data_IF_565720926720
#
_entry.id   IF_565720926720
#
_cell.length_a   1.000
_cell.length_b   1.000
_cell.length_c   1.000
_cell.angle_alpha   90.00
_cell.angle_beta   90.00
_cell.angle_gamma   90.00
#
_symmetry.space_group_name_H-M   'P 1'
#
loop_
_entity.id
_entity.type
_entity.pdbx_description
1 polymer ?
#
# COMPACT_ATOMS: atom_id res chain seq x y z
N UNK A 1 -8.28 -21.30 -25.82
CA UNK A 1 -6.95 -21.63 -25.00
C UNK A 1 -6.39 -20.69 -23.70
N UNK A 2 -6.95 -20.64 -22.67
CA UNK A 2 -6.49 -19.63 -22.09
C UNK A 2 -5.92 -19.96 -20.73
N UNK A 3 -4.99 -20.89 -20.37
CA UNK A 3 -3.86 -20.94 -18.87
C UNK A 3 -3.44 -19.47 -19.07
N UNK A 4 -3.56 -18.49 -17.61
CA UNK A 4 -2.85 -19.06 -16.76
C UNK A 4 -3.47 -18.24 -15.20
N UNK A 5 -3.87 -19.12 -14.10
CA UNK A 5 -3.24 -18.83 -12.66
C UNK A 5 -3.00 -17.14 -12.34
N UNK A 6 -3.44 -16.93 -11.28
CA UNK A 6 -3.90 -15.52 -10.55
C UNK A 6 -2.78 -14.55 -10.75
N UNK A 7 -2.73 -13.34 -10.77
CA UNK A 7 -2.16 -12.19 -10.84
C UNK A 7 -2.22 -11.78 -9.28
N UNK A 8 -1.21 -13.06 -8.48
CA UNK A 8 -0.15 -12.60 -7.78
C UNK A 8 0.39 -11.89 -6.91
N UNK A 9 0.31 -10.70 -6.56
CA UNK A 9 1.47 -9.80 -6.41
C UNK A 9 2.49 -10.15 -5.12
N UNK A 10 3.43 -9.37 -5.28
CA UNK A 10 3.77 -9.02 -4.09
C UNK A 10 3.29 -7.99 -3.12
N UNK A 11 3.59 -6.71 -3.16
CA UNK A 11 2.57 -5.72 -3.03
C UNK A 11 1.84 -4.88 -3.63
N UNK A 12 0.53 -4.88 -2.72
CA UNK A 12 -0.43 -4.16 -3.13
C UNK A 12 -0.57 -2.51 -2.51
N UNK A 13 -0.42 -1.22 -3.16
CA UNK A 13 -0.25 -0.41 -2.70
C UNK A 13 -1.79 0.76 -2.44
N UNK A 14 -2.52 0.67 -1.79
CA UNK A 14 -4.25 1.75 -1.64
C UNK A 14 -3.48 2.88 -0.72
N UNK A 15 -3.90 4.12 -1.80
CA UNK A 15 -3.68 5.40 -1.33
C UNK A 15 -4.06 6.47 -2.16
N UNK A 16 -5.03 7.46 -1.27
CA UNK A 16 -5.60 8.81 -1.85
C UNK A 16 -4.50 9.98 -1.47
N UNK A 17 -4.31 10.61 -3.23
CA UNK A 17 -3.11 11.06 -3.41
C UNK A 17 -3.94 12.82 -3.51
N UNK A 18 -3.70 13.74 -2.80
CA UNK A 18 -4.34 14.92 -3.07
C UNK A 18 -3.02 16.23 -2.52
N UNK A 19 -3.22 16.79 -3.12
CA UNK A 19 -2.05 18.22 -2.69
C UNK A 19 -1.90 18.44 -1.29
N UNK A 20 -2.65 17.78 -0.31
CA UNK A 20 -2.11 18.20 1.52
C UNK A 20 -0.81 16.72 1.44
N UNK A 21 -1.42 15.44 0.68
CA UNK A 21 -0.77 14.68 1.49
C UNK A 21 0.85 14.24 0.73
N UNK A 22 1.71 14.92 1.18
CA UNK A 22 3.34 15.13 0.42
C UNK A 22 3.74 13.75 0.86
N UNK A 23 3.31 13.60 2.06
CA UNK A 23 3.94 11.82 2.70
C UNK A 23 3.85 10.76 2.23
N UNK A 24 2.30 10.63 1.48
CA UNK A 24 2.12 9.56 1.02
C UNK A 24 2.47 9.36 -1.04
N UNK A 25 2.77 10.57 -1.18
CA UNK A 25 3.78 11.22 -2.43
C UNK A 25 5.02 10.48 -2.40
N UNK A 26 5.73 10.59 -1.06
CA UNK A 26 7.04 10.26 -0.74
C UNK A 26 7.09 8.97 -0.74
N UNK A 27 6.17 8.26 -0.64
CA UNK A 27 6.00 6.62 0.37
C UNK A 27 5.94 6.02 -1.57
N UNK A 28 5.11 6.48 -1.80
CA UNK A 28 4.64 5.86 -3.59
C UNK A 28 5.65 6.01 -4.25
N UNK A 29 6.51 7.11 -4.13
CA UNK A 29 7.77 7.19 -5.00
C UNK A 29 9.20 6.07 -4.50
N UNK A 30 9.61 5.83 -3.37
CA UNK A 30 10.30 4.88 -2.66
C UNK A 30 9.18 4.00 -3.21
N UNK A 31 8.67 3.23 -3.52
CA UNK A 31 8.14 1.95 -3.74
C UNK A 31 8.12 2.18 -4.96
N UNK A 32 7.59 2.65 -5.90
CA UNK A 32 7.80 2.68 -7.28
C UNK A 32 9.18 2.41 -7.68
N UNK A 33 10.29 3.18 -7.29
CA UNK A 33 12.10 3.08 -7.55
C UNK A 33 12.23 1.87 -7.11
N UNK A 34 11.32 1.45 -6.03
CA UNK A 34 12.26 -0.16 -5.03
C UNK A 34 12.71 -0.99 -6.16
N UNK A 35 11.73 -1.29 -6.98
CA UNK A 35 11.85 -3.09 -7.58
C UNK A 35 13.22 -2.29 -8.67
N UNK A 36 13.47 -1.30 -9.11
CA UNK A 36 14.73 -1.01 -9.73
C UNK A 36 16.36 -0.98 -8.95
N UNK A 37 16.03 -1.05 -7.92
CA UNK A 37 16.91 -1.20 -6.85
C UNK A 37 17.96 -2.25 -6.90
N UNK A 38 19.09 -2.33 -6.24
CA UNK A 38 20.02 -3.57 -5.80
C UNK A 38 19.42 -4.49 -5.06
N UNK A 39 18.19 -4.30 -4.10
CA UNK A 39 17.56 -4.92 -3.06
C UNK A 39 16.83 -6.36 -3.72
N UNK A 40 16.65 -6.75 -4.48
CA UNK A 40 16.00 -7.59 -5.25
C UNK A 40 14.49 -7.28 -5.90
N UNK A 41 14.18 -7.94 -6.88
CA UNK A 41 12.81 -7.43 -7.55
C UNK A 41 11.56 -8.05 -6.48
N UNK A 42 10.53 -6.98 -6.48
CA UNK A 42 9.39 -7.36 -6.40
C UNK A 42 8.22 -6.85 -7.10
N UNK A 43 7.18 -7.17 -7.28
CA UNK A 43 5.92 -6.78 -8.15
C UNK A 43 5.20 -5.86 -7.01
N UNK A 44 4.59 -4.78 -8.04
CA UNK A 44 3.90 -3.67 -7.03
C UNK A 44 2.63 -3.59 -7.59
N UNK A 45 1.32 -3.63 -7.03
CA UNK A 45 0.31 -3.10 -7.70
C UNK A 45 -0.38 -1.67 -6.94
N UNK A 46 -0.70 -1.08 -7.97
CA UNK A 46 -0.87 0.82 -7.17
C UNK A 46 -2.52 0.85 -7.30
N UNK A 47 -3.49 1.13 -6.45
CA UNK A 47 -4.85 1.54 -6.70
C UNK A 47 -4.75 2.62 -5.75
N UNK A 48 -4.90 3.84 -7.04
CA UNK A 48 -4.69 5.21 -6.35
C UNK A 48 -5.89 5.82 -6.62
N UNK A 49 -6.36 6.53 -5.85
CA UNK A 49 -7.33 7.88 -6.34
C UNK A 49 -6.34 9.06 -5.95
N UNK A 50 -7.05 10.06 -6.80
CA UNK A 50 -6.28 11.35 -7.01
C UNK A 50 -7.45 12.04 -7.43
N UNK A 51 -7.66 13.55 -6.19
CA UNK A 51 -8.73 14.20 -6.59
C UNK A 51 -7.82 15.64 -8.01
N UNK A 52 -6.88 15.63 -8.48
CA UNK A 52 -6.13 16.04 -9.55
C UNK A 52 -5.28 14.94 -10.19
N UNK A 53 -5.02 14.44 -11.51
CA UNK A 53 -4.14 13.22 -11.70
C UNK A 53 -3.02 14.55 -12.00
N UNK A 54 -2.93 15.39 -11.97
CA UNK A 54 -1.56 16.01 -11.78
C UNK A 54 -0.98 16.14 -10.49
N UNK A 55 -1.02 15.74 -9.57
CA UNK A 55 -0.80 15.26 -7.76
C UNK A 55 -0.40 13.74 -8.12
N UNK A 56 -0.49 13.19 -8.91
CA UNK A 56 0.04 11.98 -9.20
C UNK A 56 1.15 11.74 -9.76
N UNK A 57 2.40 11.65 -8.58
CA UNK A 57 4.09 11.21 -9.31
C UNK A 57 4.20 10.76 -10.48
N UNK A 58 5.01 11.44 -11.50
CA UNK A 58 5.17 11.19 -12.99
C UNK A 58 5.58 9.67 -13.19
N UNK A 59 5.05 8.92 -13.92
CA UNK A 59 5.45 7.50 -14.15
C UNK A 59 4.64 6.30 -13.15
N UNK A 60 3.87 6.52 -11.58
CA UNK A 60 3.40 6.15 -11.15
C UNK A 60 1.40 6.11 -12.22
N UNK A 61 1.29 6.99 -12.62
CA UNK A 61 0.16 7.15 -13.41
C UNK A 61 -0.23 5.68 -14.59
N UNK A 62 1.14 5.27 -14.76
CA UNK A 62 1.18 4.05 -16.10
C UNK A 62 1.34 2.84 -15.07
N UNK A 63 1.26 2.55 -14.29
CA UNK A 63 1.20 1.44 -13.19
C UNK A 63 0.22 1.49 -12.33
N UNK A 64 -1.02 2.45 -12.02
CA UNK A 64 -2.37 2.55 -11.22
C UNK A 64 -3.40 2.24 -12.13
N UNK A 65 -4.19 1.25 -11.20
CA UNK A 65 -5.34 0.20 -11.90
C UNK A 65 -6.43 1.00 -11.60
N UNK A 66 -6.67 1.72 -10.58
CA UNK A 66 -7.58 2.91 -10.07
C UNK A 66 -8.11 2.63 -9.10
N UNK A 67 -8.96 3.25 -8.13
CA UNK A 67 -9.34 3.34 -6.93
C UNK A 67 -10.14 1.86 -6.83
N UNK A 68 -9.68 1.16 -5.24
CA UNK A 68 -10.37 0.07 -4.53
C UNK A 68 -10.84 0.15 -3.72
N UNK A 69 -11.87 -0.54 -3.20
CA UNK A 69 -12.53 -0.22 -2.22
C UNK A 69 -13.19 -1.57 -1.98
N UNK A 70 -14.28 -1.41 -0.15
CA UNK A 70 -15.18 -2.16 0.41
C UNK A 70 -14.44 -4.06 -0.33
N UNK A 71 -15.51 -4.96 -0.27
CA UNK A 71 -15.19 -6.39 -1.19
C UNK A 71 -14.34 -6.28 -1.47
N UNK A 72 -14.14 -5.55 -2.88
CA UNK A 72 -13.33 -5.95 -3.41
C UNK A 72 -11.13 -5.54 -3.01
N UNK A 73 -11.27 -4.56 -1.89
CA UNK A 73 -9.95 -4.31 -1.88
C UNK A 73 -9.75 -5.48 -0.70
N UNK A 74 -10.74 -5.98 -0.13
CA UNK A 74 -10.35 -7.19 0.47
C UNK A 74 -10.06 -8.33 -0.04
N UNK A 75 -10.68 -8.90 -1.39
CA UNK A 75 -10.45 -9.64 -1.95
C UNK A 75 -8.85 -9.88 -2.57
N UNK A 76 -8.47 -8.31 -2.93
CA UNK A 76 -7.22 -8.48 -3.46
C UNK A 76 -6.07 -8.20 -2.19
N UNK A 77 -6.23 -7.81 -1.12
CA UNK A 77 -5.80 -8.13 -0.03
C UNK A 77 -5.02 -9.79 0.47
N UNK A 78 -6.44 -10.92 0.39
CA UNK A 78 -5.86 -11.72 0.30
C UNK A 78 -4.85 -12.58 -0.64
N UNK A 79 -4.73 -12.19 -1.65
CA UNK A 79 -4.10 -12.38 -3.07
C UNK A 79 -2.64 -11.47 -2.91
N UNK A 80 -2.88 -10.58 -2.35
CA UNK A 80 -1.37 -10.15 -1.96
C UNK A 80 -0.52 -10.82 -0.87
N UNK A 81 1.08 -10.37 -1.08
CA UNK A 81 2.14 -11.26 0.12
C UNK A 81 1.71 -10.28 1.47
N UNK A 82 1.61 -8.78 0.64
CA UNK A 82 1.73 -7.05 1.95
C UNK A 82 1.13 -6.39 1.16
N UNK A 83 0.42 -6.01 1.89
CA UNK A 83 -0.73 -4.65 1.73
C UNK A 83 0.03 -3.28 2.65
N UNK A 84 0.53 -2.38 1.77
CA UNK A 84 0.91 -0.96 2.50
C UNK A 84 -0.74 -0.09 2.53
N UNK A 85 -0.94 0.39 4.19
CA UNK A 85 -1.57 1.52 3.87
C UNK A 85 -0.96 2.86 4.18
N UNK A 86 -1.63 3.54 3.45
CA UNK A 86 -0.31 4.82 3.69
C UNK A 86 -1.64 5.94 4.13
N UNK A 87 -1.26 6.55 5.01
CA UNK A 87 -1.98 7.59 6.09
C UNK A 87 -2.73 8.95 4.97
N UNK A 88 -3.96 8.71 4.81
CA UNK A 88 -4.62 9.16 3.34
C UNK A 88 -5.14 10.53 4.04
N UNK A 89 -5.27 10.80 5.02
CA UNK A 89 -6.19 11.92 5.58
C UNK A 89 -8.30 11.32 5.55
N UNK A 90 -8.07 10.44 5.88
CA UNK A 90 -9.39 9.43 6.22
C UNK A 90 -9.31 9.66 7.99
N UNK A 91 -10.85 10.16 8.84
CA UNK A 91 -11.08 9.85 9.84
C UNK A 91 -10.02 8.59 10.46
N UNK A 92 -9.63 8.54 11.95
CA UNK A 92 -9.16 7.82 12.46
C UNK A 92 -10.32 6.16 12.34
N UNK A 93 -11.46 6.49 12.73
CA UNK A 93 -12.52 5.42 12.81
C UNK A 93 -12.90 4.62 11.47
N UNK A 94 -12.76 5.61 10.69
CA UNK A 94 -12.33 4.77 9.23
C UNK A 94 -11.34 3.69 8.98
N UNK A 95 -10.36 4.49 9.30
CA UNK A 95 -9.09 3.84 9.23
C UNK A 95 -8.83 2.55 9.86
N UNK A 96 -9.20 2.75 11.10
CA UNK A 96 -9.13 1.60 12.21
C UNK A 96 -10.00 0.10 11.36
N UNK A 97 -11.80 0.90 11.28
CA UNK A 97 -12.13 0.14 10.41
C UNK A 97 -11.23 -0.75 9.65
N UNK A 98 -11.01 -0.25 8.83
CA UNK A 98 -9.80 -0.99 7.31
C UNK A 98 -8.88 -1.44 8.24
N UNK A 99 -8.06 -1.17 8.78
CA UNK A 99 -6.76 -1.88 9.14
C UNK A 99 -7.46 -3.38 10.08
N UNK A 100 -8.43 -3.10 10.62
CA UNK A 100 -9.04 -4.21 11.50
C UNK A 100 -9.83 -5.18 10.44
N UNK A 101 -10.73 -4.49 9.49
CA UNK A 101 -10.64 -5.97 8.10
C UNK A 101 -9.59 -6.76 7.52
N UNK A 102 -8.90 -5.82 7.05
CA UNK A 102 -7.89 -6.19 6.87
C UNK A 102 -6.77 -7.67 7.73
N UNK A 103 -6.77 -7.30 8.72
CA UNK A 103 -5.88 -7.78 9.97
C UNK A 103 -6.99 -9.24 9.84
N UNK A 104 -8.04 -9.22 10.34
CA UNK A 104 -9.31 -10.34 10.26
C UNK A 104 -9.48 -10.85 9.09
N UNK A 105 -9.47 -10.57 7.91
CA UNK A 105 -8.57 -11.45 6.48
C UNK A 105 -7.37 -11.83 6.30
N UNK A 106 -6.26 -11.85 7.34
CA UNK A 106 -5.27 -12.54 7.47
C UNK A 106 -4.01 -11.73 6.85
N UNK A 107 -4.40 -10.42 6.17
CA UNK A 107 -3.20 -9.66 5.60
C UNK A 107 -2.31 -9.60 6.27
N UNK A 108 -1.13 -9.19 5.50
CA UNK A 108 0.42 -8.88 6.27
C UNK A 108 0.08 -7.46 5.94
N UNK A 109 0.01 -6.08 6.91
CA UNK A 109 -0.46 -5.34 6.68
C UNK A 109 1.18 -4.86 7.17
N UNK A 110 1.29 -3.24 6.02
CA UNK A 110 2.76 -2.92 6.65
C UNK A 110 1.55 -1.26 6.55
N UNK A 111 1.72 -0.32 7.54
CA UNK A 111 1.03 1.05 7.62
C UNK A 111 1.52 2.18 8.36
N UNK A 112 1.45 3.27 7.66
CA UNK A 112 2.14 4.25 7.95
C UNK A 112 2.11 4.68 9.66
N UNK A 113 2.56 5.22 10.37
CA UNK A 113 2.59 5.30 11.83
C UNK A 113 1.65 6.27 12.65
N UNK A 114 0.82 6.10 12.89
CA UNK A 114 -0.23 6.83 13.80
C UNK A 114 -0.93 6.41 14.95
N UNK A 115 -1.87 6.84 15.18
CA UNK A 115 -2.77 6.98 16.08
C UNK A 115 -3.68 5.49 16.18
N UNK A 116 -4.23 5.53 15.25
CA UNK A 116 -5.03 4.62 14.26
C UNK A 116 -4.74 3.29 13.81
N UNK A 117 -3.35 3.30 13.65
CA UNK A 117 -2.49 2.05 13.06
C UNK A 117 -1.85 1.69 14.08
N UNK A 118 -1.47 2.50 15.72
CA UNK A 118 -0.98 2.38 16.62
C UNK A 118 -2.10 1.31 17.47
N UNK A 119 -3.53 1.28 17.26
CA UNK A 119 -4.61 0.42 17.96
C UNK A 119 -4.76 -0.35 17.97
N UNK A 120 -4.39 -0.80 16.10
CA UNK A 120 -4.47 -1.77 15.59
C UNK A 120 -3.60 -3.26 14.75
N UNK A 121 -2.38 -2.46 15.07
CA UNK A 121 -1.17 -3.35 14.23
C UNK A 121 -0.33 -3.16 15.77
N UNK A 122 0.73 -4.18 15.67
CA UNK A 122 1.38 -4.21 16.15
C UNK A 122 3.10 -3.36 15.93
N UNK A 123 3.86 -3.29 16.80
CA UNK A 123 5.31 -1.93 16.04
C UNK A 123 5.59 -2.89 15.21
N UNK A 124 6.47 -3.78 14.58
CA UNK A 124 6.73 -4.22 13.74
C UNK A 124 5.94 -4.02 12.35
N UNK A 125 4.75 -3.77 12.38
CA UNK A 125 3.93 -3.53 11.12
C UNK A 125 3.97 -2.43 10.06
N UNK A 126 4.78 -1.06 11.53
CA UNK A 126 4.09 0.14 11.08
C UNK A 126 5.69 0.76 10.94
N UNK A 127 5.65 2.15 10.34
CA UNK A 127 6.50 2.76 9.48
C UNK A 127 6.45 4.42 9.21
N UNK A 128 7.43 4.78 9.13
CA UNK A 128 7.52 6.38 9.79
C UNK A 128 7.78 7.11 8.05
N UNK A 129 8.92 6.43 7.61
CA UNK A 129 9.65 6.75 6.70
C UNK A 129 9.63 5.87 5.38
N UNK A 130 9.80 6.44 4.24
CA UNK A 130 10.13 5.50 2.94
C UNK A 130 11.11 4.23 3.25
N UNK A 131 12.34 4.46 4.11
CA UNK A 131 13.37 3.67 3.97
C UNK A 131 12.95 2.68 4.59
N UNK A 132 12.51 2.67 6.03
CA UNK A 132 11.98 1.80 6.73
C UNK A 132 10.49 1.04 6.38
N UNK A 133 9.52 1.41 5.44
CA UNK A 133 8.67 0.73 4.97
C UNK A 133 10.03 0.60 3.89
N UNK A 134 10.60 0.46 2.71
CA UNK A 134 11.33 -0.04 2.00
C UNK A 134 11.74 -1.79 2.45
N UNK A 135 12.63 -1.21 4.03
CA UNK A 135 12.92 -2.43 4.72
C UNK A 135 12.34 -3.70 5.49
N UNK A 136 10.71 -2.97 5.74
CA UNK A 136 10.05 -3.89 6.20
C UNK A 136 9.66 -4.46 4.88
N UNK A 137 8.99 -4.31 4.25
CA UNK A 137 9.18 -4.85 2.40
C UNK A 137 9.69 -5.84 2.52
N UNK A 138 11.22 -5.57 2.32
CA UNK A 138 11.97 -6.53 1.99
C UNK A 138 12.16 -7.53 3.32
N UNK A 139 12.29 -6.86 4.34
CA UNK A 139 12.21 -8.19 5.21
C UNK A 139 11.18 -9.34 5.19
N UNK A 140 10.22 -8.60 4.77
CA UNK A 140 9.01 -9.70 4.67
C UNK A 140 8.70 -10.79 3.40
N UNK A 141 9.61 -10.37 2.17
CA UNK A 141 9.81 -10.78 0.70
C UNK A 141 10.31 -11.79 1.18
N UNK A 142 11.87 -11.94 1.76
CA UNK A 142 12.70 -12.98 2.15
C UNK A 142 11.84 -13.85 2.47
#
# INVERSE_FOLDING_TARGET
MSQTVPETCDVICCATVTAATENVRRHLLALAKAPLGLRGDFSVIYHLTADNPAVLPAGLAMHDRGPLSGPAYLAAAAKARIIVDLEDGADAATRIARLTALKQAGAQILAENGPAARDVLPADALFSTPEALLDKVYARLR
#
